data_IF_441443657002
#
_entry.id   IF_441443657002
#
_cell.length_a   1.000
_cell.length_b   1.000
_cell.length_c   1.000
_cell.angle_alpha   90.00
_cell.angle_beta   90.00
_cell.angle_gamma   90.00
#
_symmetry.space_group_name_H-M   'P 1'
#
loop_
_entity.id
_entity.type
_entity.pdbx_description
1 polymer ?
#
# COMPACT_ATOMS: atom_id res chain seq x y z
N UNK A 1 3.92 -17.45 58.36
CA UNK A 1 4.93 -15.99 58.32
C UNK A 1 4.44 -15.05 57.18
N UNK A 2 3.62 -15.47 56.61
CA UNK A 2 3.57 -14.69 54.71
C UNK A 2 2.11 -13.78 55.34
N UNK A 3 1.71 -13.73 55.66
CA UNK A 3 -0.06 -13.53 56.16
C UNK A 3 0.22 -11.60 57.27
N UNK A 4 1.26 -11.26 57.63
CA UNK A 4 1.86 -10.21 58.12
C UNK A 4 2.53 -9.43 57.25
N UNK A 5 2.96 -9.95 56.00
CA UNK A 5 3.57 -8.99 55.11
C UNK A 5 2.45 -8.64 54.47
N UNK A 6 1.55 -8.89 53.61
CA UNK A 6 0.57 -8.61 53.20
C UNK A 6 -0.52 -7.80 53.66
N UNK A 7 -0.52 -7.28 54.95
CA UNK A 7 -1.08 -6.36 55.31
C UNK A 7 -1.18 -4.81 55.65
N UNK A 8 0.85 -4.45 55.67
CA UNK A 8 1.60 -3.30 55.78
C UNK A 8 1.21 -2.72 54.39
N UNK A 9 0.34 -1.07 54.75
CA UNK A 9 -0.08 -0.25 53.71
C UNK A 9 1.44 -0.23 52.95
N UNK A 10 2.11 -0.02 53.52
CA UNK A 10 3.20 0.09 52.43
C UNK A 10 3.65 -1.58 51.08
N UNK A 11 3.40 -2.33 51.51
CA UNK A 11 3.47 -3.44 50.42
C UNK A 11 2.32 -3.42 49.51
N UNK A 12 1.23 -3.04 49.75
CA UNK A 12 0.29 -2.65 48.81
C UNK A 12 0.56 -1.43 47.56
N UNK A 13 1.07 -0.31 48.45
CA UNK A 13 1.68 0.75 47.84
C UNK A 13 3.21 0.33 46.84
N UNK A 14 3.43 -0.59 47.25
CA UNK A 14 5.20 -1.15 46.20
C UNK A 14 4.73 -1.99 45.12
N UNK A 15 3.40 -3.11 45.84
CA UNK A 15 2.62 -4.07 44.30
C UNK A 15 1.92 -2.96 43.67
N UNK A 16 1.03 -1.89 43.87
CA UNK A 16 0.30 -1.15 43.14
C UNK A 16 1.28 -0.36 42.19
N UNK A 17 2.54 0.55 42.59
CA UNK A 17 3.59 0.74 42.04
C UNK A 17 4.26 0.15 40.75
N UNK A 18 4.41 -1.34 41.26
CA UNK A 18 5.05 -2.58 40.06
C UNK A 18 4.19 -2.70 39.66
N UNK A 19 3.02 -2.93 39.69
CA UNK A 19 1.48 -3.33 38.65
C UNK A 19 1.77 -1.99 37.32
N UNK A 20 1.79 -0.88 37.94
CA UNK A 20 1.36 0.53 37.50
C UNK A 20 2.39 0.54 36.23
N UNK A 21 3.69 0.11 36.60
CA UNK A 21 4.90 0.00 36.05
C UNK A 21 4.69 -1.11 34.81
N UNK A 22 4.76 -1.92 35.57
CA UNK A 22 4.42 -3.41 34.58
C UNK A 22 3.10 -2.74 33.38
N UNK A 23 1.90 -2.36 33.81
CA UNK A 23 1.29 -2.28 32.64
C UNK A 23 1.46 -0.98 32.01
N UNK A 24 1.92 -0.09 32.18
CA UNK A 24 2.78 1.23 31.50
C UNK A 24 3.87 0.36 30.72
N UNK A 25 4.70 -0.40 30.96
CA UNK A 25 5.64 -1.17 30.18
C UNK A 25 4.74 -1.92 29.37
N UNK A 26 4.07 -2.87 29.56
CA UNK A 26 3.21 -3.51 28.48
C UNK A 26 2.62 -2.59 26.82
N UNK A 27 1.90 -1.68 27.71
CA UNK A 27 0.97 -0.32 26.85
C UNK A 27 1.73 0.19 26.30
N UNK A 28 3.32 0.31 26.39
CA UNK A 28 4.58 0.97 25.78
C UNK A 28 5.23 0.49 24.75
N UNK A 29 5.30 -0.77 24.99
CA UNK A 29 6.28 -1.87 24.16
C UNK A 29 5.07 -2.71 23.26
N UNK A 30 4.12 -2.96 23.52
CA UNK A 30 3.19 -3.70 23.03
C UNK A 30 3.77 -5.13 22.47
N UNK A 31 4.23 -6.10 23.19
CA UNK A 31 5.13 -7.00 22.73
C UNK A 31 4.43 -7.62 22.17
N UNK A 32 3.01 -7.75 22.27
CA UNK A 32 2.31 -9.02 20.99
C UNK A 32 2.23 -8.68 20.10
N UNK A 33 2.33 -7.67 19.10
CA UNK A 33 2.42 -6.95 18.21
C UNK A 33 3.52 -7.61 17.22
N UNK A 34 4.29 -8.14 17.69
CA UNK A 34 5.70 -9.27 17.29
C UNK A 34 4.76 -10.26 16.89
N UNK A 35 3.59 -11.09 17.50
CA UNK A 35 2.79 -12.35 17.01
C UNK A 35 1.18 -12.23 16.16
N UNK A 36 1.20 -11.05 16.22
CA UNK A 36 -0.36 -10.47 15.84
C UNK A 36 -0.29 -9.68 14.22
N UNK A 37 -0.98 -10.04 13.70
CA UNK A 37 -1.38 -9.22 11.97
C UNK A 37 -2.43 -8.67 12.31
N UNK A 38 -2.70 -7.54 11.62
CA UNK A 38 -3.90 -6.69 11.43
C UNK A 38 -3.91 -6.80 10.08
N UNK A 39 -4.59 -7.42 9.24
CA UNK A 39 -4.97 -7.04 7.90
C UNK A 39 -6.52 -6.11 7.60
N UNK A 40 -5.95 -5.80 5.90
CA UNK A 40 -6.82 -4.73 6.11
C UNK A 40 -7.32 -4.96 4.48
N UNK A 41 -8.25 -5.31 3.67
CA UNK A 41 -8.87 -5.50 2.25
C UNK A 41 -9.99 -4.32 1.75
N UNK A 42 -9.32 -3.08 1.58
CA UNK A 42 -10.05 -1.69 0.94
C UNK A 42 -10.35 -2.64 -0.47
N UNK A 43 -11.37 -2.21 -0.75
CA UNK A 43 -11.71 -2.05 -2.67
C UNK A 43 -10.62 -1.12 -3.21
N UNK A 44 -9.91 -1.91 -3.73
CA UNK A 44 -8.96 -0.97 -5.11
C UNK A 44 -9.67 -0.88 -5.98
N UNK A 45 -8.86 0.34 -7.04
CA UNK A 45 -9.25 0.68 -8.30
C UNK A 45 -9.08 -0.70 -9.26
N UNK A 46 -10.59 -1.26 -10.09
CA UNK A 46 -10.01 -1.81 -11.42
C UNK A 46 -9.66 -1.53 -12.36
N UNK A 47 -7.78 -1.52 -12.13
CA UNK A 47 -7.31 -0.89 -13.37
C UNK A 47 -7.40 -1.91 -14.52
N UNK A 48 -7.89 -1.84 -15.81
CA UNK A 48 -7.49 -2.35 -16.87
C UNK A 48 -6.35 -2.74 -17.15
N UNK A 49 -5.88 -3.82 -16.29
CA UNK A 49 -4.30 -4.20 -17.08
C UNK A 49 -4.79 -5.04 -18.29
N UNK A 50 -4.07 -4.18 -19.28
CA UNK A 50 -3.98 -4.59 -20.76
C UNK A 50 -3.29 -6.39 -20.46
N UNK A 51 -3.95 -7.68 -20.68
CA UNK A 51 -3.84 -8.64 -20.39
C UNK A 51 -3.02 -9.13 -21.44
N UNK A 52 -1.76 -9.45 -22.42
CA UNK A 52 -1.59 -10.05 -23.13
C UNK A 52 -2.37 -11.07 -23.67
N UNK A 53 -3.23 -10.60 -24.30
CA UNK A 53 -4.20 -11.35 -25.43
C UNK A 53 -3.55 -12.46 -26.45
N UNK A 54 -3.71 -13.44 -25.52
CA UNK A 54 -3.00 -14.88 -26.26
C UNK A 54 -3.28 -15.24 -27.59
N UNK A 55 -3.05 -14.56 -28.68
CA UNK A 55 -3.37 -14.67 -29.96
C UNK A 55 -2.82 -15.99 -30.60
N UNK A 56 -3.92 -16.81 -30.56
CA UNK A 56 -3.91 -18.07 -31.17
C UNK A 56 -4.84 -17.95 -32.39
N UNK A 57 -3.92 -16.74 -33.27
CA UNK A 57 -5.68 -17.44 -34.83
C UNK A 57 -4.77 -18.57 -35.70
N UNK A 58 -5.44 -19.48 -35.86
CA UNK A 58 -5.11 -20.80 -36.84
C UNK A 58 -6.92 -19.95 -37.54
N UNK A 59 -6.80 -19.61 -39.10
CA UNK A 59 -7.96 -19.29 -39.92
C UNK A 59 -7.51 -20.54 -41.04
N UNK A 60 -8.32 -21.73 -40.92
CA UNK A 60 -9.39 -22.78 -41.35
C UNK A 60 -10.20 -22.12 -42.49
N UNK A 61 -9.42 -21.99 -43.65
CA UNK A 61 -9.77 -22.06 -44.88
C UNK A 61 -10.60 -23.31 -45.66
N UNK A 62 -12.14 -22.90 -45.75
CA UNK A 62 -13.09 -23.56 -46.81
C UNK A 62 -14.38 -23.37 -46.53
N UNK A 63 -15.14 -22.50 -47.54
CA UNK A 63 -16.66 -22.96 -48.39
C UNK A 63 -16.42 -22.02 -49.37
N UNK A 64 -16.77 -22.34 -50.69
CA UNK A 64 -16.99 -22.22 -51.84
C UNK A 64 -18.32 -20.72 -51.73
N UNK A 65 -18.44 -20.26 -53.17
CA UNK A 65 -19.45 -18.87 -53.17
C UNK A 65 -20.57 -18.72 -53.65
N UNK A 66 -21.69 -18.49 -53.09
CA UNK A 66 -22.98 -18.18 -53.90
C UNK A 66 -23.45 -16.30 -54.17
N UNK A 67 -23.62 -16.02 -55.05
CA UNK A 67 -24.65 -14.91 -55.55
C UNK A 67 -25.20 -13.73 -54.66
N UNK A 68 -24.75 -12.94 -55.14
CA UNK A 68 -25.99 -11.57 -55.48
C UNK A 68 -26.87 -10.97 -54.45
N UNK A 69 -26.22 -9.93 -53.96
CA UNK A 69 -27.89 -8.90 -53.82
C UNK A 69 -27.48 -7.79 -52.92
N UNK A 70 -27.75 -6.58 -53.57
CA UNK A 70 -27.67 -5.76 -52.79
C UNK A 70 -28.89 -4.21 -52.70
N UNK A 71 -28.84 -3.33 -52.11
CA UNK A 71 -28.33 -2.62 -51.00
C UNK A 71 -29.75 -2.23 -50.33
N UNK A 72 -29.23 -0.63 -49.15
CA UNK A 72 -30.18 -0.33 -48.40
C UNK A 72 -29.98 -0.83 -46.78
N UNK A 73 -29.96 0.02 -45.91
CA UNK A 73 -30.56 0.81 -45.32
C UNK A 73 -29.58 1.20 -43.98
N UNK A 74 -29.92 2.52 -43.93
CA UNK A 74 -28.80 3.61 -42.96
C UNK A 74 -28.93 3.01 -41.83
N UNK A 75 -27.70 2.98 -41.26
CA UNK A 75 -27.66 3.15 -39.23
C UNK A 75 -26.90 4.28 -39.60
N UNK A 76 -27.11 5.23 -38.77
CA UNK A 76 -26.24 6.72 -38.58
C UNK A 76 -25.35 6.24 -37.12
N UNK A 77 -24.12 6.14 -37.17
CA UNK A 77 -23.18 5.84 -36.30
C UNK A 77 -23.54 7.23 -34.76
N UNK A 78 -24.40 6.23 -33.71
CA UNK A 78 -24.52 7.18 -32.69
C UNK A 78 -23.60 8.01 -32.26
N UNK A 79 -23.80 9.03 -31.95
CA UNK A 79 -22.90 10.54 -31.28
C UNK A 79 -22.39 9.66 -29.65
N UNK A 80 -20.90 9.51 -30.20
CA UNK A 80 -19.50 9.90 -29.03
C UNK A 80 -20.31 9.53 -27.63
N UNK A 81 -20.36 8.26 -27.22
CA UNK A 81 -20.09 7.60 -26.03
C UNK A 81 -18.41 8.22 -25.92
N UNK A 82 -18.29 9.20 -25.52
CA UNK A 82 -16.61 9.48 -24.49
C UNK A 82 -16.30 8.81 -23.84
N UNK A 83 -14.87 7.52 -24.13
CA UNK A 83 -15.01 6.43 -22.96
C UNK A 83 -14.92 7.33 -21.38
N UNK A 84 -15.67 6.75 -20.86
CA UNK A 84 -15.50 7.06 -19.11
C UNK A 84 -14.07 6.20 -18.90
N UNK A 85 -13.30 6.69 -19.16
CA UNK A 85 -11.55 6.31 -18.74
C UNK A 85 -12.01 6.11 -17.32
N UNK A 86 -11.89 4.75 -16.92
CA UNK A 86 -11.60 4.53 -15.41
C UNK A 86 -10.53 4.43 -14.99
N UNK A 87 -10.59 4.72 -13.44
CA UNK A 87 -9.03 4.80 -12.71
C UNK A 87 -8.06 4.41 -13.18
N UNK A 88 -6.81 4.94 -13.83
CA UNK A 88 -5.48 5.21 -14.47
C UNK A 88 -4.60 4.90 -13.38
N UNK A 89 -3.21 4.24 -13.89
CA UNK A 89 -2.18 4.05 -13.03
C UNK A 89 -1.32 5.25 -13.31
N UNK A 90 -0.75 5.72 -12.42
CA UNK A 90 0.28 7.13 -12.79
C UNK A 90 1.34 6.94 -12.58
N UNK A 91 1.79 6.10 -12.04
CA UNK A 91 3.00 5.53 -11.26
C UNK A 91 3.00 4.04 -10.36
N UNK A 92 3.74 2.70 -11.10
CA UNK A 92 3.72 1.76 -9.99
C UNK A 92 5.25 0.97 -9.30
N UNK A 93 5.48 0.07 -8.73
CA UNK A 93 6.18 -0.88 -8.62
C UNK A 93 6.62 -1.64 -7.41
N UNK A 94 7.49 -2.46 -7.41
CA UNK A 94 7.43 -3.43 -6.31
C UNK A 94 8.22 -3.49 -4.96
N UNK A 95 7.60 -3.49 -3.91
CA UNK A 95 7.98 -3.46 -2.51
C UNK A 95 9.65 -4.25 -2.65
N UNK A 96 10.52 -3.90 -1.94
CA UNK A 96 11.64 -4.25 -1.80
C UNK A 96 11.81 -4.90 0.09
N UNK A 97 12.29 -5.85 0.29
CA UNK A 97 12.51 -6.07 2.12
C UNK A 97 13.36 -5.09 2.02
N UNK A 98 13.60 -4.33 3.14
CA UNK A 98 14.24 -3.16 4.31
C UNK A 98 14.67 -4.55 5.45
N UNK A 99 14.40 -3.48 6.90
CA UNK A 99 14.77 -3.91 8.12
C UNK A 99 13.46 -4.91 8.27
N UNK A 100 12.80 -5.33 7.81
CA UNK A 100 11.90 -6.40 7.63
C UNK A 100 11.42 -6.81 6.75
N UNK A 101 10.81 -8.49 6.72
CA UNK A 101 10.84 -8.97 5.33
C UNK A 101 9.46 -8.24 4.78
N UNK A 102 8.99 -7.47 3.75
CA UNK A 102 8.24 -6.98 2.85
C UNK A 102 8.17 -7.28 1.32
N UNK A 103 6.55 -7.54 1.05
CA UNK A 103 6.39 -7.84 -0.29
C UNK A 103 4.44 -6.59 -0.91
N UNK A 104 4.83 -6.80 -1.89
CA UNK A 104 3.35 -6.04 -3.06
C UNK A 104 4.04 -5.15 -3.29
N UNK A 105 2.97 -4.32 -4.01
CA UNK A 105 2.46 -3.55 -5.20
C UNK A 105 2.41 -2.18 -4.35
N UNK A 106 3.42 -0.99 -4.93
CA UNK A 106 2.41 0.07 -4.51
C UNK A 106 2.13 0.63 -5.83
N UNK A 107 0.93 1.41 -6.17
CA UNK A 107 0.84 2.00 -7.45
C UNK A 107 -0.32 3.22 -7.08
N UNK A 108 0.00 4.64 -7.82
CA UNK A 108 -0.41 5.76 -7.56
C UNK A 108 -1.79 5.50 -8.80
N UNK A 109 -3.02 5.88 -8.72
CA UNK A 109 -3.71 5.83 -9.31
C UNK A 109 -4.17 7.06 -10.37
N UNK A 110 -4.90 7.61 -10.78
CA UNK A 110 -5.85 8.94 -11.14
C UNK A 110 -7.24 8.06 -11.05
N UNK A 111 -7.84 8.92 -10.07
CA UNK A 111 -9.47 8.64 -10.11
C UNK A 111 -10.15 8.51 -11.10
N UNK A 112 -11.72 8.20 -11.34
CA UNK A 112 -12.54 9.59 -12.42
C UNK A 112 -12.63 10.39 -12.00
N UNK A 113 -12.66 10.94 -11.11
CA UNK A 113 -12.40 12.43 -10.64
C UNK A 113 -11.57 13.29 -10.42
N UNK A 114 -10.56 12.73 -11.03
CA UNK A 114 -8.82 13.32 -11.07
C UNK A 114 -8.22 13.00 -9.92
N UNK A 115 -8.67 12.75 -8.68
CA UNK A 115 -7.55 12.68 -7.54
C UNK A 115 -6.90 11.83 -7.69
N UNK A 116 -6.20 11.73 -7.12
CA UNK A 116 -4.38 10.93 -6.97
C UNK A 116 -4.80 10.14 -5.63
N UNK A 117 -4.69 8.83 -5.60
CA UNK A 117 -4.63 7.97 -4.80
C UNK A 117 -3.46 6.86 -4.62
N UNK A 118 -2.35 6.71 -3.54
CA UNK A 118 -1.64 5.62 -3.30
C UNK A 118 -2.44 4.48 -3.27
N UNK A 119 -2.31 3.22 -3.73
CA UNK A 119 -2.89 2.03 -3.39
C UNK A 119 -1.21 1.35 -3.31
N UNK A 120 -1.38 0.31 -1.86
CA UNK A 120 -0.90 -0.50 -1.78
C UNK A 120 -1.65 -2.14 -1.86
N UNK A 121 -0.93 -2.67 -2.49
CA UNK A 121 -1.86 -3.97 -3.06
C UNK A 121 -0.91 -5.00 -2.78
N UNK A 122 -1.88 -5.85 -1.84
CA UNK A 122 -1.31 -7.34 -0.84
C UNK A 122 0.34 -7.17 -1.03
N UNK A 123 -0.15 -6.06 0.60
CA UNK A 123 0.93 -5.81 0.87
C UNK A 123 1.32 -6.89 1.91
N UNK A 124 2.71 -7.26 2.46
CA UNK A 124 2.87 -8.16 3.56
C UNK A 124 4.06 -7.50 4.36
N UNK A 125 3.72 -7.04 5.51
CA UNK A 125 5.02 -7.29 6.39
C UNK A 125 5.00 -6.88 7.80
N UNK A 126 6.03 -6.95 8.81
CA UNK A 126 6.12 -7.37 10.16
C UNK A 126 5.14 -5.98 10.84
N UNK A 127 4.86 -6.69 11.68
CA UNK A 127 3.90 -5.04 12.43
C UNK A 127 4.78 -3.99 13.28
N UNK A 128 4.85 -3.18 13.40
CA UNK A 128 5.49 -2.01 14.23
C UNK A 128 4.79 -1.58 15.05
N UNK A 129 5.89 -0.30 16.10
CA UNK A 129 4.62 0.64 16.62
C UNK A 129 4.60 1.66 16.84
N UNK A 130 5.09 2.37 15.22
CA UNK A 130 4.49 3.35 14.95
C UNK A 130 4.90 3.81 13.14
N UNK A 131 4.25 2.64 12.38
CA UNK A 131 4.28 2.60 11.07
C UNK A 131 3.70 4.01 10.43
N UNK A 132 4.30 4.21 9.09
CA UNK A 132 3.79 5.11 8.20
C UNK A 132 3.85 4.97 7.01
N UNK A 133 2.98 5.41 5.79
CA UNK A 133 3.19 5.14 4.58
C UNK A 133 3.84 6.56 4.24
N UNK A 134 4.47 6.75 3.13
CA UNK A 134 5.35 7.91 2.78
C UNK A 134 5.49 7.92 1.70
N UNK A 135 5.38 8.87 0.79
CA UNK A 135 5.87 9.42 -0.18
C UNK A 135 6.99 9.58 -0.46
N UNK A 136 8.14 9.64 -0.82
CA UNK A 136 9.62 10.62 -0.57
C UNK A 136 10.10 10.61 -2.11
N UNK A 137 11.03 11.55 -1.97
CA UNK A 137 12.50 11.97 -3.05
C UNK A 137 13.35 10.97 -3.14
N UNK A 138 13.40 10.17 -1.88
CA UNK A 138 15.16 9.37 -1.75
C UNK A 138 14.98 8.07 -2.44
N UNK A 139 15.91 7.57 -3.34
CA UNK A 139 16.06 6.31 -3.76
C UNK A 139 16.13 5.32 -3.18
N UNK A 140 15.07 3.88 -3.56
CA UNK A 140 15.15 3.08 -3.15
C UNK A 140 16.45 2.27 -3.70
N UNK A 141 17.45 1.62 -2.22
CA UNK A 141 19.01 0.62 -2.07
C UNK A 141 18.34 -0.51 -1.32
N UNK A 142 18.78 -1.57 -1.99
CA UNK A 142 18.88 -2.91 -1.02
C UNK A 142 20.17 -2.16 -0.37
N UNK A 143 20.18 -3.44 0.88
CA UNK A 143 20.55 -3.85 1.88
C UNK A 143 20.29 -2.19 3.01
N UNK A 144 21.31 -2.32 3.84
CA UNK A 144 21.08 -1.58 5.82
C UNK A 144 21.38 -0.05 5.00
N UNK A 145 22.13 0.26 3.55
CA UNK A 145 22.58 1.39 3.08
C UNK A 145 20.99 1.73 3.02
N UNK A 146 19.71 1.60 2.69
CA UNK A 146 18.67 1.69 2.14
C UNK A 146 17.64 2.05 3.23
N UNK A 147 17.91 1.69 4.96
CA UNK A 147 17.14 1.91 5.59
C UNK A 147 16.65 2.95 6.43
N UNK A 148 17.51 3.88 6.39
CA UNK A 148 17.24 4.98 6.80
C UNK A 148 17.15 6.23 6.61
N UNK A 149 17.35 6.25 4.97
CA UNK A 149 17.45 7.88 4.11
C UNK A 149 15.99 8.57 3.90
N UNK A 150 15.03 7.82 4.32
CA UNK A 150 13.86 8.66 3.38
C UNK A 150 13.25 10.16 4.54
N UNK A 151 13.95 9.79 5.57
CA UNK A 151 13.63 11.20 6.01
C UNK A 151 14.74 12.23 6.08
N UNK A 152 16.03 11.49 4.93
CA UNK A 152 17.29 13.06 4.35
C UNK A 152 16.33 13.80 3.79
N UNK A 153 15.24 14.18 3.30
CA UNK A 153 14.88 14.57 1.56
C UNK A 153 13.32 15.40 1.59
N UNK A 154 12.69 15.45 0.87
CA UNK A 154 11.36 15.67 1.10
C UNK A 154 10.23 14.61 0.74
N UNK A 155 9.26 14.14 1.76
CA UNK A 155 8.54 13.19 1.90
C UNK A 155 7.31 14.38 3.00
N UNK A 156 5.78 13.01 1.97
CA UNK A 156 4.95 13.03 2.64
C UNK A 156 4.27 12.36 3.38
N UNK A 157 3.64 12.29 4.55
CA UNK A 157 2.91 11.54 5.00
C UNK A 157 1.72 11.19 4.87
N UNK A 158 1.53 10.13 3.98
CA UNK A 158 -0.43 9.79 3.43
C UNK A 158 -0.89 9.28 4.95
N UNK A 159 -0.18 8.67 5.79
CA UNK A 159 -1.03 7.85 7.50
C UNK A 159 -0.27 6.99 7.92
N UNK A 160 -1.14 7.03 9.36
CA UNK A 160 -0.38 5.53 9.95
C UNK A 160 -0.45 4.10 8.52
N UNK A 161 -0.12 3.15 8.66
CA UNK A 161 -0.02 1.99 8.46
C UNK A 161 -1.77 1.15 8.63
N UNK A 162 -2.19 0.77 7.74
CA UNK A 162 -3.81 0.40 8.57
C UNK A 162 -3.61 -1.11 9.04
N UNK A 163 -3.28 -1.48 8.33
CA UNK A 163 -3.02 -3.36 8.11
C UNK A 163 -1.41 -3.28 7.75
N UNK A 164 -0.56 -4.49 8.58
CA UNK A 164 0.44 -4.88 8.00
C UNK A 164 0.49 -5.98 6.73
N UNK A 165 -0.80 -6.18 6.66
CA UNK A 165 -0.89 -7.06 5.61
C UNK A 165 -2.39 -6.70 4.68
N UNK A 166 -2.61 -6.88 3.30
CA UNK A 166 -3.45 -7.00 2.59
C UNK A 166 -3.85 -5.48 2.01
N UNK A 167 -4.93 -5.30 1.04
CA UNK A 167 -5.09 -3.99 0.15
C UNK A 167 -5.49 -2.92 1.45
N UNK A 168 -4.87 -1.82 0.99
CA UNK A 168 -5.33 -0.25 1.26
C UNK A 168 -4.54 0.72 0.67
N UNK A 169 -5.70 2.08 0.83
CA UNK A 169 -5.26 2.56 -0.26
C UNK A 169 -4.93 4.05 0.79
N UNK A 170 -4.70 5.17 0.48
CA UNK A 170 -4.51 6.42 1.08
C UNK A 170 -4.89 7.60 -0.05
N UNK A 171 -5.45 7.91 0.36
CA UNK A 171 -5.58 10.02 -0.47
C UNK A 171 -4.13 10.68 -0.43
N UNK A 172 -3.79 10.92 -1.85
CA UNK A 172 -2.99 11.99 -1.73
C UNK A 172 -3.56 13.36 -1.98
N UNK A 173 -3.15 14.06 -1.24
CA UNK A 173 -3.61 15.66 -0.59
C UNK A 173 -3.56 16.14 -1.66
N UNK A 174 -4.93 17.20 -2.15
CA UNK A 174 -4.66 17.87 -3.10
C UNK A 174 -3.49 18.88 -3.04
N UNK A 175 -2.65 19.39 -4.39
CA UNK A 175 -1.53 19.87 -4.37
C UNK A 175 -0.53 19.66 -3.95
N UNK A 176 0.08 18.12 -3.84
CA UNK A 176 1.22 17.67 -3.53
C UNK A 176 1.77 17.53 -4.96
N UNK A 177 3.04 18.26 -5.18
CA UNK A 177 3.58 17.63 -6.14
C UNK A 177 4.26 16.45 -6.24
N UNK A 178 4.05 15.20 -7.19
CA UNK A 178 4.52 14.16 -7.38
C UNK A 178 6.00 13.90 -7.92
N UNK A 179 6.38 15.28 -8.48
CA UNK A 179 7.55 15.81 -9.24
C UNK A 179 9.12 15.32 -8.52
N UNK A 180 10.27 14.61 -8.44
CA UNK A 180 10.87 13.85 -7.36
C UNK A 180 10.28 12.90 -6.61
N UNK A 181 9.03 12.72 -6.49
CA UNK A 181 8.98 12.01 -5.27
C UNK A 181 8.53 10.39 -6.19
N UNK A 182 9.81 9.82 -6.06
CA UNK A 182 9.85 8.53 -6.29
C UNK A 182 10.33 7.24 -6.08
N UNK A 183 9.59 7.05 -4.59
CA UNK A 183 9.45 6.10 -3.76
C UNK A 183 8.21 6.19 -3.20
N UNK A 184 7.94 5.00 -2.56
CA UNK A 184 6.90 4.47 -0.90
C UNK A 184 8.08 3.75 -0.35
N UNK A 185 7.84 4.51 1.48
CA UNK A 185 8.34 3.64 2.16
C UNK A 185 7.23 3.64 3.52
N UNK A 186 7.42 2.25 3.65
CA UNK A 186 6.67 1.89 4.97
C UNK A 186 7.72 2.26 6.28
N UNK A 187 7.45 3.65 6.71
CA UNK A 187 8.42 4.08 7.78
C UNK A 187 7.79 3.71 8.80
N UNK A 188 8.93 3.53 9.71
CA UNK A 188 8.73 3.37 11.19
C UNK A 188 8.80 4.66 11.90
N UNK A 189 8.18 5.38 12.44
CA UNK A 189 8.76 6.56 12.46
C UNK A 189 9.45 7.00 14.25
N UNK A 190 8.85 5.63 14.93
CA UNK A 190 9.63 5.67 16.42
C UNK A 190 10.96 5.26 15.95
N UNK A 191 11.49 5.00 15.23
CA UNK A 191 12.74 3.92 15.02
C UNK A 191 13.36 4.55 13.83
N UNK A 192 12.79 5.66 13.32
CA UNK A 192 13.44 5.90 11.78
C UNK A 192 14.22 5.03 10.88
N UNK A 193 13.18 4.30 10.63
CA UNK A 193 13.89 3.29 10.36
C UNK A 193 12.19 2.86 8.87
N UNK A 194 13.04 2.12 7.54
CA UNK A 194 12.10 1.63 6.67
C UNK A 194 11.98 0.19 6.71
N UNK A 195 10.47 -0.33 6.65
CA UNK A 195 10.44 -1.35 6.42
C UNK A 195 10.36 -2.28 5.55
N UNK A 196 10.03 -1.57 4.43
CA UNK A 196 10.36 -2.42 3.07
C UNK A 196 10.01 -0.58 2.02
N UNK A 197 10.48 -0.29 1.07
CA UNK A 197 10.45 0.65 0.22
C UNK A 197 10.05 0.15 -1.53
N UNK A 198 8.97 0.83 -2.03
CA UNK A 198 8.45 0.56 -3.62
C UNK A 198 9.01 1.61 -4.08
N UNK A 199 10.31 1.43 -6.24
CA UNK A 199 10.36 2.58 -6.04
C UNK A 199 8.81 3.08 -7.02
N UNK A 200 8.78 4.09 -7.69
CA UNK A 200 7.89 4.62 -8.29
C UNK A 200 7.72 4.97 -10.02
N UNK A 201 7.91 4.13 -10.45
CA UNK A 201 7.92 4.32 -12.15
C UNK A 201 7.16 4.45 -12.94
N UNK A 202 7.14 5.04 -13.70
CA UNK A 202 5.90 5.58 -14.73
C UNK A 202 6.38 4.50 -16.02
N UNK A 203 4.97 3.44 -16.26
CA UNK A 203 5.07 2.41 -17.11
C UNK A 203 4.78 2.86 -18.71
#
# INVERSE_FOLDING_TARGET
MTSRLLRAPLTWVAVTVLAAGAAFGLYWFQPWKLVTNTEVNEELAVVATATPSDATSTPNASAAPDTSSAPDASSAPDASSAPDLGPVIVRSGEFITHEHDTSGTARIIRTTDGQLRLELVGLSTSNGPDLRVWLTDQPVRTGTAGWRVFDDGRWVELGRLKGNRGDQAYDIPAGVDLEGLSSVSIWCKRFAVSFGAAPLTTD
#
